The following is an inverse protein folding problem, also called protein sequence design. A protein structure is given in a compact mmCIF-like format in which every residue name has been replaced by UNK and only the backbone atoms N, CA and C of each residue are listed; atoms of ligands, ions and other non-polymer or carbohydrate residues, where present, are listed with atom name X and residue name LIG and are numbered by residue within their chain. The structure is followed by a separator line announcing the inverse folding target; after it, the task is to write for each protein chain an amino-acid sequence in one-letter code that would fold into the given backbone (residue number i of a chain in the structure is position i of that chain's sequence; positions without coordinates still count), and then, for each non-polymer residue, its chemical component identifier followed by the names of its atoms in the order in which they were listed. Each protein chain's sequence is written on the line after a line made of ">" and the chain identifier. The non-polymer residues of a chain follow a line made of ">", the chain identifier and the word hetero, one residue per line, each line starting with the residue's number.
data_IF_291980778316
#
_entry.id   IF_291980778316
#
_cell.length_a   1.000
_cell.length_b   1.000
_cell.length_c   1.000
_cell.angle_alpha   90.00
_cell.angle_beta   90.00
_cell.angle_gamma   90.00
#
_symmetry.space_group_name_H-M   'P 1'
#
loop_
_entity.id
_entity.type
_entity.pdbx_description
1 polymer ?
#
# COMPACT_ATOMS: atom_id res chain seq x y z
N UNK A 1 85.85 11.35 -19.65
CA UNK A 1 84.70 10.69 -19.82
C UNK A 1 83.35 10.82 -18.82
N UNK A 2 83.99 11.37 -17.80
CA UNK A 2 82.68 12.18 -16.70
C UNK A 2 81.90 13.20 -17.13
N UNK A 3 82.68 14.33 -17.88
CA UNK A 3 81.93 15.36 -18.84
C UNK A 3 80.73 14.99 -19.65
N UNK A 4 80.82 13.63 -20.68
CA UNK A 4 80.25 13.05 -21.40
C UNK A 4 78.90 13.12 -20.84
N UNK A 5 78.66 11.85 -20.33
CA UNK A 5 77.90 11.54 -18.83
C UNK A 5 77.14 13.06 -18.68
N UNK A 6 77.28 13.65 -17.99
CA UNK A 6 76.96 14.81 -17.71
C UNK A 6 76.21 15.91 -18.41
N UNK A 7 76.88 15.62 -19.33
CA UNK A 7 76.23 16.62 -20.67
C UNK A 7 74.65 15.30 -21.32
N UNK A 8 74.91 14.51 -21.30
CA UNK A 8 74.07 13.18 -21.48
C UNK A 8 72.70 13.34 -20.60
N UNK A 9 73.07 13.24 -19.04
CA UNK A 9 72.59 13.40 -18.26
C UNK A 9 71.64 14.94 -18.08
N UNK A 10 72.51 15.77 -18.37
CA UNK A 10 71.47 17.32 -18.85
C UNK A 10 70.37 17.33 -19.49
N UNK A 11 70.73 16.50 -21.05
CA UNK A 11 70.17 16.82 -21.62
C UNK A 11 68.50 15.73 -22.21
N UNK A 12 69.16 14.61 -21.23
CA UNK A 12 67.69 13.97 -20.48
C UNK A 12 67.11 14.06 -19.65
N UNK A 13 67.55 15.45 -18.83
CA UNK A 13 66.95 16.04 -17.74
C UNK A 13 65.76 16.83 -18.12
N UNK A 14 66.49 18.03 -19.29
CA UNK A 14 65.68 18.39 -20.17
C UNK A 14 65.20 17.79 -21.14
N UNK A 15 65.25 17.14 -21.45
CA UNK A 15 64.39 15.99 -22.33
C UNK A 15 62.95 15.91 -22.08
N UNK A 16 63.13 15.03 -20.82
CA UNK A 16 62.17 14.95 -19.70
C UNK A 16 61.35 15.46 -18.76
N UNK A 17 61.91 17.02 -18.90
CA UNK A 17 61.01 18.03 -18.36
C UNK A 17 60.40 18.57 -19.52
N UNK A 18 60.77 18.88 -21.00
CA UNK A 18 60.15 19.01 -22.35
C UNK A 18 59.15 17.93 -22.39
N UNK A 19 59.09 16.78 -22.12
CA UNK A 19 58.08 15.70 -22.41
C UNK A 19 57.06 16.19 -20.90
N UNK A 20 57.50 16.51 -19.66
CA UNK A 20 56.27 17.04 -18.99
C UNK A 20 55.48 18.00 -19.52
N UNK A 21 56.15 19.39 -20.03
CA UNK A 21 56.01 20.61 -20.41
C UNK A 21 54.97 20.68 -21.75
N UNK A 22 55.25 19.66 -22.54
CA UNK A 22 54.30 19.40 -23.59
C UNK A 22 53.05 19.45 -23.18
N UNK A 23 51.67 20.24 -23.74
CA UNK A 23 50.50 20.24 -23.91
C UNK A 23 50.03 18.93 -23.74
N UNK A 24 48.58 18.64 -23.29
CA UNK A 24 48.00 17.25 -23.30
C UNK A 24 46.43 17.87 -22.93
N UNK A 25 45.62 17.37 -23.35
CA UNK A 25 44.28 17.15 -23.63
C UNK A 25 43.30 15.66 -23.39
N UNK A 26 42.22 15.96 -22.44
CA UNK A 26 41.49 15.16 -22.26
C UNK A 26 40.54 15.55 -22.96
N UNK A 27 39.42 15.00 -23.75
CA UNK A 27 38.39 15.35 -23.82
C UNK A 27 37.06 13.99 -23.80
N UNK A 28 36.06 14.66 -23.21
CA UNK A 28 35.24 13.49 -23.02
C UNK A 28 33.72 13.86 -23.60
N UNK A 29 33.37 13.23 -24.30
CA UNK A 29 32.35 13.15 -25.58
C UNK A 29 31.43 12.38 -24.26
N UNK A 30 30.28 13.19 -24.46
CA UNK A 30 28.24 12.33 -23.57
C UNK A 30 27.76 12.33 -25.33
N UNK A 31 27.78 10.59 -25.15
CA UNK A 31 26.78 10.22 -26.00
C UNK A 31 25.31 10.89 -26.74
N UNK A 32 24.88 11.26 -27.52
CA UNK A 32 23.45 11.50 -27.59
C UNK A 32 22.72 9.95 -27.64
N UNK A 33 21.64 10.55 -26.88
CA UNK A 33 20.75 9.47 -26.17
C UNK A 33 19.26 9.92 -27.19
N UNK A 34 18.70 8.81 -27.55
CA UNK A 34 17.56 9.44 -28.24
C UNK A 34 16.29 8.53 -27.28
N UNK A 35 15.08 8.96 -26.96
CA UNK A 35 13.90 8.02 -26.25
C UNK A 35 12.60 7.56 -27.36
N UNK A 36 12.60 6.59 -27.15
CA UNK A 36 11.50 5.40 -28.07
C UNK A 36 10.88 4.92 -27.71
N UNK A 37 9.38 4.70 -27.74
CA UNK A 37 8.70 4.01 -27.50
C UNK A 37 8.26 3.13 -28.94
N UNK A 38 8.32 1.98 -28.38
CA UNK A 38 8.50 0.79 -29.20
C UNK A 38 7.53 -0.03 -29.11
N UNK A 39 6.69 -0.47 -29.81
CA UNK A 39 5.46 -1.58 -29.98
C UNK A 39 5.81 -2.85 -30.59
N UNK A 40 6.63 -4.04 -30.59
CA UNK A 40 6.79 -4.97 -30.99
C UNK A 40 6.54 -6.32 -30.57
N UNK A 41 6.41 -7.34 -31.72
CA UNK A 41 5.18 -8.55 -31.47
C UNK A 41 6.76 -9.64 -30.99
N UNK A 42 6.79 -9.49 -29.66
CA UNK A 42 7.43 -10.74 -29.06
C UNK A 42 6.96 -12.24 -29.04
N UNK A 43 8.06 -13.23 -29.46
CA UNK A 43 7.15 -14.58 -28.96
C UNK A 43 7.71 -14.82 -27.41
N UNK A 44 6.74 -15.08 -26.92
CA UNK A 44 7.15 -16.04 -25.62
C UNK A 44 6.95 -17.16 -25.18
N UNK A 45 7.92 -18.25 -24.61
CA UNK A 45 8.38 -19.46 -24.34
C UNK A 45 8.68 -20.15 -23.14
N UNK A 46 8.26 -21.03 -22.25
CA UNK A 46 8.76 -21.60 -21.15
C UNK A 46 10.01 -21.95 -21.22
N UNK A 47 10.78 -20.64 -20.17
CA UNK A 47 12.19 -21.23 -20.13
C UNK A 47 13.02 -22.18 -19.38
N UNK A 48 11.51 -23.31 -19.30
CA UNK A 48 12.04 -25.03 -19.04
C UNK A 48 12.18 -25.87 -20.14
N UNK A 49 11.58 -25.40 -21.17
CA UNK A 49 11.64 -25.78 -22.91
C UNK A 49 13.01 -25.25 -23.42
N UNK A 50 13.99 -26.33 -23.31
CA UNK A 50 15.12 -26.05 -24.18
C UNK A 50 15.31 -26.24 -26.13
N UNK A 51 13.74 -26.97 -26.16
CA UNK A 51 13.92 -27.20 -27.75
C UNK A 51 14.11 -25.92 -28.01
N UNK A 52 13.30 -24.19 -27.81
CA UNK A 52 13.22 -23.25 -28.07
C UNK A 52 14.56 -22.18 -28.11
N UNK A 53 15.52 -22.98 -27.65
CA UNK A 53 16.99 -22.09 -27.27
C UNK A 53 17.53 -22.24 -28.62
N UNK A 54 17.58 -23.16 -29.91
CA UNK A 54 18.32 -23.60 -30.62
C UNK A 54 17.63 -23.29 -32.27
N UNK A 55 16.35 -22.74 -31.54
CA UNK A 55 15.86 -22.67 -32.91
C UNK A 55 15.13 -20.85 -33.31
N UNK A 56 15.19 -20.59 -32.97
CA UNK A 56 15.05 -18.59 -32.68
C UNK A 56 15.84 -17.94 -33.18
N UNK A 57 15.88 -17.63 -34.10
CA UNK A 57 16.27 -16.24 -35.28
C UNK A 57 15.28 -15.25 -34.59
N UNK A 58 14.32 -15.48 -34.11
CA UNK A 58 13.80 -14.26 -33.88
C UNK A 58 13.38 -14.19 -32.38
N UNK A 59 13.07 -12.54 -32.56
CA UNK A 59 13.10 -11.55 -31.26
C UNK A 59 12.31 -12.29 -30.12
N UNK A 60 12.70 -12.83 -28.93
CA UNK A 60 11.63 -13.83 -28.05
C UNK A 60 12.33 -13.48 -26.50
N UNK A 61 11.52 -14.22 -25.68
CA UNK A 61 11.39 -13.43 -24.16
C UNK A 61 10.86 -14.81 -23.46
N UNK A 62 11.61 -15.77 -22.67
CA UNK A 62 11.18 -16.73 -22.02
C UNK A 62 10.45 -16.02 -20.99
N UNK A 63 9.32 -17.20 -20.04
CA UNK A 63 8.92 -16.72 -19.05
C UNK A 63 8.98 -18.05 -18.34
N UNK A 64 8.98 -17.44 -17.16
CA UNK A 64 8.84 -18.67 -15.95
C UNK A 64 7.40 -19.03 -14.96
N UNK A 65 7.29 -20.12 -14.33
CA UNK A 65 6.44 -20.35 -13.57
C UNK A 65 6.65 -20.35 -11.88
N UNK A 66 5.41 -19.32 -11.59
CA UNK A 66 5.91 -19.09 -9.90
C UNK A 66 4.73 -19.78 -9.07
N UNK A 67 5.24 -20.18 -7.99
CA UNK A 67 3.92 -19.82 -7.31
C UNK A 67 3.83 -19.73 -5.84
N UNK A 68 3.37 -19.38 -5.28
CA UNK A 68 2.96 -18.70 -3.95
C UNK A 68 2.33 -19.40 -2.70
N UNK A 69 2.17 -19.93 -2.00
CA UNK A 69 1.12 -20.13 -0.92
C UNK A 69 0.99 -19.13 -0.07
N UNK A 70 -0.11 -18.59 0.29
CA UNK A 70 -0.34 -17.75 1.13
C UNK A 70 -1.59 -17.78 2.34
N UNK A 71 -1.62 -17.24 3.14
CA UNK A 71 -2.87 -17.85 4.33
C UNK A 71 -3.37 -15.70 4.23
N UNK A 72 -4.81 -15.53 3.88
CA UNK A 72 -5.28 -14.42 4.36
C UNK A 72 -6.36 -14.59 5.31
N UNK A 73 -6.33 -13.67 6.11
CA UNK A 73 -7.16 -13.41 7.83
C UNK A 73 -8.11 -11.90 7.38
N UNK A 74 -9.47 -11.64 7.78
CA UNK A 74 -10.24 -10.84 8.01
C UNK A 74 -11.28 -10.94 8.78
N UNK A 75 -11.57 -10.22 9.70
CA UNK A 75 -12.88 -9.79 10.33
C UNK A 75 -13.82 -9.12 10.21
N UNK A 76 -14.98 -9.09 10.17
CA UNK A 76 -16.19 -8.39 10.21
C UNK A 76 -16.70 -8.43 11.40
N UNK A 77 -17.81 -6.86 12.08
CA UNK A 77 -18.61 -7.44 12.84
C UNK A 77 -19.93 -7.64 12.42
N UNK A 78 -20.44 -8.29 13.40
CA UNK A 78 -22.33 -9.09 12.54
C UNK A 78 -22.71 -8.01 12.84
N UNK A 79 -24.10 -7.93 11.41
CA UNK A 79 -24.92 -7.12 11.47
C UNK A 79 -26.42 -7.16 13.04
N UNK A 80 -26.03 -8.34 13.05
CA UNK A 80 -27.42 -8.57 14.14
C UNK A 80 -26.93 -8.56 15.90
N UNK A 81 -27.36 -7.30 15.92
CA UNK A 81 -26.85 -6.82 17.54
C UNK A 81 -27.82 -7.16 18.79
N UNK A 82 -28.24 -8.05 19.34
CA UNK A 82 -28.98 -7.74 19.86
C UNK A 82 -28.22 -6.96 21.19
N UNK A 83 -29.26 -6.19 21.89
CA UNK A 83 -28.66 -5.55 23.21
C UNK A 83 -29.68 -5.90 24.07
N UNK A 84 -28.68 -6.78 24.75
CA UNK A 84 -29.20 -7.17 26.90
C UNK A 84 -29.35 -6.02 27.91
N UNK A 85 -30.38 -5.28 27.95
CA UNK A 85 -30.27 -4.54 29.04
C UNK A 85 -30.42 -4.99 30.67
N UNK A 86 -29.98 -4.63 31.23
CA UNK A 86 -29.82 -4.69 32.54
C UNK A 86 -30.33 -3.37 33.50
N UNK A 87 -31.48 -3.57 33.93
CA UNK A 87 -32.15 -2.40 34.42
C UNK A 87 -31.56 -1.95 35.95
N UNK A 88 -31.21 -0.73 36.24
CA UNK A 88 -30.96 -0.47 37.61
C UNK A 88 -31.54 -0.61 38.73
N UNK A 89 -31.44 -0.75 39.94
CA UNK A 89 -32.06 -0.64 41.04
C UNK A 89 -31.49 -0.06 42.11
N UNK A 90 -32.51 0.49 43.04
CA UNK A 90 -32.12 1.23 43.67
C UNK A 90 -33.23 1.38 44.85
N UNK A 91 -33.13 1.55 46.59
CA UNK A 91 -33.83 1.66 47.19
C UNK A 91 -34.69 3.36 47.04
N UNK A 92 -35.73 3.74 47.51
CA UNK A 92 -36.85 4.81 47.60
C UNK A 92 -37.00 4.76 48.87
N UNK A 93 -37.31 6.05 49.50
CA UNK A 93 -37.89 6.16 50.43
C UNK A 93 -39.19 7.45 49.91
N UNK A 94 -40.66 6.46 50.22
CA UNK A 94 -41.71 7.09 49.92
C UNK A 94 -42.04 7.96 51.32
N UNK A 95 -42.98 9.07 50.88
CA UNK A 95 -43.22 9.96 51.89
C UNK A 95 -44.56 10.21 51.94
N UNK A 96 -45.52 9.98 52.49
CA UNK A 96 -47.30 10.40 52.93
C UNK A 96 -47.41 11.29 53.59
N UNK A 97 -47.69 12.75 53.04
CA UNK A 97 -48.24 13.44 53.92
C UNK A 97 -49.77 13.03 54.30
N UNK A 98 -50.43 12.48 53.72
CA UNK A 98 -51.81 12.37 53.63
C UNK A 98 -52.73 11.87 55.06
N UNK A 99 -53.67 12.53 55.63
CA UNK A 99 -53.90 11.50 56.76
C UNK A 99 -55.06 10.12 56.40
N UNK A 100 -54.60 9.46 54.96
CA UNK A 100 -55.06 8.49 54.35
C UNK A 100 -53.82 7.77 54.00
N UNK A 101 -54.11 6.18 54.28
CA UNK A 101 -53.06 4.91 53.73
C UNK A 101 -53.28 5.49 52.06
N UNK A 102 -52.20 5.30 51.33
CA UNK A 102 -51.99 4.96 49.80
C UNK A 102 -51.76 3.41 49.14
N UNK A 103 -52.96 3.17 48.39
CA UNK A 103 -52.37 2.15 47.64
C UNK A 103 -51.72 2.03 46.48
N UNK A 104 -50.62 1.34 46.23
CA UNK A 104 -49.56 1.06 44.78
C UNK A 104 -50.20 0.25 43.93
N UNK A 105 -50.23 -0.29 42.96
CA UNK A 105 -50.49 -1.58 42.15
C UNK A 105 -48.98 -1.87 41.41
N UNK A 106 -48.98 -3.01 41.63
CA UNK A 106 -47.60 -3.36 41.30
C UNK A 106 -47.16 -2.48 39.37
N UNK A 107 -46.29 -2.55 39.18
CA UNK A 107 -45.57 -1.40 38.06
C UNK A 107 -45.96 -0.35 37.90
N UNK A 108 -46.14 0.43 39.27
CA UNK A 108 -46.23 1.74 39.88
C UNK A 108 -45.03 2.87 38.85
N UNK A 109 -45.68 3.27 38.14
CA UNK A 109 -44.28 4.09 37.68
C UNK A 109 -43.97 5.43 38.47
N UNK A 110 -42.58 5.30 38.62
CA UNK A 110 -41.83 7.08 39.49
C UNK A 110 -40.80 7.64 38.76
N UNK A 111 -40.99 8.80 38.25
CA UNK A 111 -40.57 9.30 36.92
C UNK A 111 -39.37 10.64 37.86
N UNK A 112 -38.83 10.59 37.40
CA UNK A 112 -37.48 11.77 38.07
C UNK A 112 -37.87 12.57 37.09
N UNK A 113 -37.37 14.04 37.51
CA UNK A 113 -37.48 15.26 36.56
C UNK A 113 -36.97 15.45 35.52
N UNK A 114 -36.35 14.69 34.84
CA UNK A 114 -35.15 14.46 33.62
C UNK A 114 -35.95 13.32 32.64
N UNK A 115 -37.20 12.75 33.56
CA UNK A 115 -38.17 12.21 32.60
C UNK A 115 -38.02 10.38 32.93
N UNK A 116 -36.77 10.18 33.74
CA UNK A 116 -36.54 8.56 33.95
C UNK A 116 -37.57 7.71 34.71
N UNK A 117 -38.09 6.30 34.19
CA UNK A 117 -39.10 5.97 35.10
C UNK A 117 -38.40 4.67 35.62
N UNK A 118 -39.02 4.24 37.20
CA UNK A 118 -38.64 3.24 37.85
C UNK A 118 -40.24 2.64 37.49
N UNK A 119 -40.55 1.71 38.16
CA UNK A 119 -41.50 0.81 38.68
C UNK A 119 -40.93 -0.31 40.01
N UNK A 120 -42.06 -0.27 40.34
CA UNK A 120 -42.56 -1.13 41.63
C UNK A 120 -42.84 -2.78 41.03
N UNK A 121 -42.03 -3.54 41.87
CA UNK A 121 -42.44 -5.15 40.87
C UNK A 121 -43.78 -5.54 41.63
N UNK A 122 -43.77 -5.19 43.38
CA UNK A 122 -44.91 -5.82 43.80
C UNK A 122 -46.19 -4.52 44.39
N UNK A 123 -47.20 -4.90 44.72
CA UNK A 123 -48.23 -3.74 45.04
C UNK A 123 -47.71 -3.23 46.89
N UNK A 124 -47.82 -1.80 46.92
CA UNK A 124 -47.53 -1.47 48.16
C UNK A 124 -48.20 -0.69 48.71
N UNK A 125 -48.80 -0.56 50.25
CA UNK A 125 -49.15 0.10 51.00
C UNK A 125 -48.61 1.00 51.61
N UNK A 126 -48.32 2.56 51.43
CA UNK A 126 -47.97 3.58 52.33
C UNK A 126 -48.59 4.07 53.36
N UNK A 127 -48.14 4.01 54.19
CA UNK A 127 -48.79 4.02 55.92
C UNK A 127 -49.42 5.85 55.25
N UNK A 128 -50.78 6.09 56.47
CA UNK A 128 -51.07 7.73 56.40
C UNK A 128 -49.88 8.31 57.32
N UNK A 129 -49.82 9.63 57.22
CA UNK A 129 -49.41 10.53 58.23
C UNK A 129 -50.05 10.41 59.48
N UNK A 130 -49.34 10.59 60.57
CA UNK A 130 -49.89 10.11 61.85
C UNK A 130 -49.11 12.04 63.00
N UNK A 131 -50.08 12.29 63.40
CA UNK A 131 -50.37 13.50 64.12
C UNK A 131 -49.45 14.86 63.31
N UNK A 132 -49.93 14.82 61.75
CA UNK A 132 -49.42 15.85 61.62
C UNK A 132 -47.72 15.41 61.08
N UNK A 133 -47.21 14.39 61.35
CA UNK A 133 -45.59 13.89 60.81
C UNK A 133 -46.28 12.92 59.55
N UNK A 134 -45.06 13.47 58.61
CA UNK A 134 -45.07 12.43 57.30
C UNK A 134 -44.72 11.19 57.30
N UNK A 135 -45.79 10.16 57.20
CA UNK A 135 -44.93 9.12 57.23
C UNK A 135 -44.55 8.79 56.10
N UNK A 136 -43.03 7.57 56.18
CA UNK A 136 -42.41 6.85 55.25
C UNK A 136 -42.45 5.69 55.12
N UNK A 137 -41.95 5.15 53.44
CA UNK A 137 -42.02 3.85 53.48
C UNK A 137 -40.92 3.24 52.77
N UNK A 138 -39.79 2.62 53.61
CA UNK A 138 -38.37 1.82 51.96
C UNK A 138 -39.04 1.08 51.45
N UNK A 139 -39.31 1.01 49.41
CA UNK A 139 -39.51 0.20 48.80
C UNK A 139 -37.95 0.12 47.69
N UNK A 140 -38.12 -0.67 47.02
CA UNK A 140 -36.64 -1.04 46.38
C UNK A 140 -37.71 -0.29 44.53
N UNK A 141 -37.02 0.20 43.81
CA UNK A 141 -37.69 0.40 42.32
C UNK A 141 -36.85 0.29 41.70
N UNK A 142 -36.92 -0.63 40.32
CA UNK A 142 -36.28 -1.17 39.44
C UNK A 142 -36.60 -0.06 37.83
N UNK A 143 -35.50 0.31 37.22
CA UNK A 143 -36.16 1.56 35.84
C UNK A 143 -36.44 0.17 34.56
N UNK A 144 -37.44 1.18 34.47
CA UNK A 144 -38.13 0.80 33.49
C UNK A 144 -37.01 0.85 31.91
N UNK A 145 -37.21 -0.32 30.62
CA UNK A 145 -36.91 -0.07 29.87
C UNK A 145 -36.74 1.15 29.35
N UNK A 146 -37.65 1.47 28.80
CA UNK A 146 -37.64 3.13 28.25
C UNK A 146 -38.34 4.49 29.15
N UNK A 147 -37.86 5.28 29.29
CA UNK A 147 -38.30 6.97 29.69
C UNK A 147 -39.69 7.42 29.45
N UNK A 148 -40.01 8.37 29.50
CA UNK A 148 -41.34 9.30 28.96
C UNK A 148 -41.06 9.63 27.79
N UNK A 149 -39.87 9.94 27.26
CA UNK A 149 -39.63 9.98 26.05
C UNK A 149 -39.10 8.76 25.01
N UNK A 150 -39.17 7.67 25.41
CA UNK A 150 -39.12 6.77 24.51
C UNK A 150 -38.03 5.97 24.35
N UNK A 151 -36.63 6.58 25.02
CA UNK A 151 -35.54 6.67 25.15
C UNK A 151 -35.29 5.85 26.27
N UNK A 152 -34.47 4.42 25.64
CA UNK A 152 -33.70 3.82 26.38
C UNK A 152 -32.89 4.06 27.62
N UNK A 153 -33.46 3.29 28.96
CA UNK A 153 -32.91 3.72 30.11
C UNK A 153 -31.36 3.50 30.51
N UNK A 154 -30.93 2.25 30.95
CA UNK A 154 -30.19 1.92 30.94
C UNK A 154 -29.02 2.56 31.92
N UNK A 155 -28.09 2.79 31.28
CA UNK A 155 -26.80 3.16 32.40
C UNK A 155 -27.46 4.53 32.95
N UNK A 156 -28.58 5.06 32.26
CA UNK A 156 -29.07 7.00 32.94
C UNK A 156 -29.52 6.44 33.80
N UNK A 157 -30.17 5.32 34.02
CA UNK A 157 -30.86 4.48 35.30
C UNK A 157 -30.27 4.93 36.72
N UNK A 158 -28.69 4.24 36.70
CA UNK A 158 -27.89 4.78 38.03
C UNK A 158 -28.22 6.19 38.44
N UNK A 159 -29.22 6.48 39.00
CA UNK A 159 -29.31 7.85 39.50
C UNK A 159 -28.74 7.88 41.25
N UNK A 160 -28.11 8.91 41.01
CA UNK A 160 -27.69 9.17 42.37
C UNK A 160 -28.68 9.30 43.62
N UNK A 161 -28.06 9.06 44.74
CA UNK A 161 -28.95 9.18 46.32
C UNK A 161 -29.43 10.89 46.38
N UNK A 162 -30.69 11.22 46.78
CA UNK A 162 -31.42 12.03 47.02
C UNK A 162 -32.33 12.77 45.66
N UNK A 163 -32.33 11.65 44.72
CA UNK A 163 -32.90 12.12 43.54
C UNK A 163 -34.53 12.22 44.12
N UNK A 164 -35.15 13.09 43.55
CA UNK A 164 -36.49 12.63 43.60
C UNK A 164 -37.14 12.85 42.66
N UNK A 165 -38.44 11.71 42.87
CA UNK A 165 -39.58 10.94 42.00
C UNK A 165 -40.53 11.01 42.30
N UNK A 166 -41.31 11.04 41.51
CA UNK A 166 -42.95 11.64 41.32
C UNK A 166 -43.54 10.49 41.01
N UNK A 167 -44.50 10.15 42.03
CA UNK A 167 -45.55 8.84 41.01
C UNK A 167 -46.74 9.48 39.90
N UNK A 168 -46.98 8.40 39.04
CA UNK A 168 -47.20 9.04 37.70
C UNK A 168 -48.93 8.26 37.59
N UNK A 169 -49.99 8.48 36.90
CA UNK A 169 -51.27 8.01 36.47
C UNK A 169 -52.08 8.60 38.54
N UNK A 170 -51.84 9.20 38.95
CA UNK A 170 -52.48 9.50 40.01
C UNK A 170 -52.98 10.34 39.67
N UNK A 171 -54.73 10.36 39.02
CA UNK A 171 -56.02 11.05 38.81
C UNK A 171 -55.89 12.21 39.53
N UNK A 172 -55.87 12.14 40.87
CA UNK A 172 -55.89 13.67 41.79
C UNK A 172 -54.86 14.07 42.24
N UNK A 173 -54.67 15.56 41.85
CA UNK A 173 -53.45 16.40 41.57
C UNK A 173 -53.26 16.93 43.06
N UNK A 174 -54.16 16.69 44.04
CA UNK A 174 -53.78 16.90 45.51
C UNK A 174 -52.54 15.74 46.16
N UNK A 175 -53.12 14.40 45.83
CA UNK A 175 -52.11 13.63 46.30
C UNK A 175 -50.82 13.59 45.60
N UNK A 176 -50.53 14.09 44.44
CA UNK A 176 -49.55 14.24 43.42
C UNK A 176 -48.44 15.28 44.36
N UNK A 177 -48.45 16.38 45.28
CA UNK A 177 -48.18 17.02 45.77
C UNK A 177 -48.08 16.71 47.00
N UNK A 178 -48.40 15.74 47.78
CA UNK A 178 -48.30 15.19 48.84
C UNK A 178 -48.10 13.82 48.95
N UNK A 179 -47.48 13.66 48.21
CA UNK A 179 -46.89 11.62 48.17
C UNK A 179 -46.04 12.15 46.97
N UNK A 180 -44.34 11.66 47.43
CA UNK A 180 -43.48 11.72 46.92
C UNK A 180 -42.38 10.29 47.14
N UNK A 181 -41.33 10.26 46.48
CA UNK A 181 -40.28 9.48 46.86
C UNK A 181 -38.54 10.16 46.73
N UNK A 182 -37.74 9.50 47.35
CA UNK A 182 -36.96 10.32 47.17
C UNK A 182 -35.39 8.87 47.08
N UNK A 183 -34.52 8.75 46.34
CA UNK A 183 -33.89 7.87 46.60
C UNK A 183 -32.82 7.45 47.56
N UNK A 184 -32.89 6.92 48.44
CA UNK A 184 -31.84 6.93 49.87
C UNK A 184 -30.46 6.28 49.69
N UNK A 185 -30.14 5.69 48.50
CA UNK A 185 -29.05 5.28 47.89
C UNK A 185 -28.49 5.23 46.41
N UNK A 186 -28.04 5.46 45.53
CA UNK A 186 -27.27 5.52 44.51
C UNK A 186 -28.10 4.23 43.88
N UNK A 187 -28.61 4.09 42.92
CA UNK A 187 -28.99 3.50 41.80
C UNK A 187 -27.65 2.49 41.56
N UNK A 188 -27.69 0.95 41.01
CA UNK A 188 -27.36 0.98 40.29
C UNK A 188 -27.50 -0.55 39.49
N UNK A 189 -26.69 -1.12 38.80
CA UNK A 189 -26.63 -2.38 37.73
C UNK A 189 -27.68 -1.85 36.35
N UNK A 190 -27.31 -0.88 36.18
CA UNK A 190 -28.01 -0.23 34.74
C UNK A 190 -26.37 -0.40 33.92
N UNK A 191 -26.88 -0.84 32.83
CA UNK A 191 -25.75 -1.35 31.86
C UNK A 191 -26.70 -2.40 30.72
N UNK A 192 -26.00 -1.46 29.33
CA UNK A 192 -26.13 -2.44 28.17
C UNK A 192 -24.82 -3.51 28.02
N UNK A 193 -25.24 -4.53 27.74
CA UNK A 193 -24.27 -5.35 26.87
C UNK A 193 -24.86 -5.77 25.58
N UNK A 194 -23.97 -5.32 24.35
CA UNK A 194 -24.27 -5.89 23.51
C UNK A 194 -23.72 -7.12 22.99
N UNK A 195 -24.99 -8.35 22.59
CA UNK A 195 -24.49 -9.38 22.17
C UNK A 195 -24.61 -9.41 20.38
N UNK A 196 -23.82 -9.68 19.52
CA UNK A 196 -23.82 -10.15 18.23
C UNK A 196 -24.11 -11.41 18.28
N UNK A 197 -25.24 -11.76 17.50
CA UNK A 197 -25.29 -13.08 17.33
C UNK A 197 -25.19 -13.59 15.52
N UNK A 198 -24.48 -14.10 15.60
CA UNK A 198 -23.68 -14.55 14.06
C UNK A 198 -24.90 -15.46 13.38
N UNK A 199 -25.38 -15.20 12.33
CA UNK A 199 -25.78 -15.66 11.39
C UNK A 199 -25.69 -16.08 10.23
N UNK A 200 -26.04 -17.07 9.22
CA UNK A 200 -25.59 -17.92 7.99
C UNK A 200 -25.27 -16.92 6.94
N UNK A 201 -25.63 -16.02 6.51
CA UNK A 201 -25.78 -14.22 6.14
C UNK A 201 -24.10 -13.70 6.57
N UNK A 202 -23.96 -13.55 7.84
CA UNK A 202 -22.82 -13.04 8.56
C UNK A 202 -21.19 -13.86 7.81
N UNK A 203 -21.67 -15.35 7.71
CA UNK A 203 -21.11 -16.20 7.35
C UNK A 203 -20.58 -16.01 6.09
N UNK A 204 -21.76 -15.95 5.09
CA UNK A 204 -21.31 -15.78 3.44
C UNK A 204 -21.03 -14.89 3.13
N UNK A 205 -21.16 -13.53 3.89
CA UNK A 205 -20.75 -12.02 4.04
C UNK A 205 -19.31 -12.29 3.94
N UNK A 206 -19.01 -12.93 4.86
CA UNK A 206 -17.19 -12.86 5.17
C UNK A 206 -16.68 -13.73 4.39
N UNK A 207 -17.44 -14.80 3.81
CA UNK A 207 -16.53 -16.13 2.63
C UNK A 207 -16.23 -14.90 1.43
N UNK A 208 -17.52 -14.42 1.40
CA UNK A 208 -17.49 -13.47 0.10
C UNK A 208 -16.37 -12.19 0.31
N UNK A 209 -16.36 -11.64 1.24
CA UNK A 209 -15.18 -10.53 1.24
C UNK A 209 -13.55 -11.06 1.31
N UNK A 210 -13.16 -12.22 2.17
CA UNK A 210 -12.34 -12.97 1.84
C UNK A 210 -11.65 -12.88 0.62
N UNK A 211 -12.33 -14.02 -0.25
CA UNK A 211 -12.83 -14.05 -1.72
C UNK A 211 -12.36 -12.71 -2.66
N UNK A 212 -12.87 -11.54 -2.27
CA UNK A 212 -13.32 -10.54 -3.17
C UNK A 212 -11.80 -9.41 -2.59
N UNK A 213 -11.26 -9.56 -1.52
CA UNK A 213 -10.61 -9.18 -0.97
C UNK A 213 -8.90 -9.97 -1.75
N UNK A 214 -8.97 -11.10 -1.41
CA UNK A 214 -7.79 -11.70 -2.35
C UNK A 214 -7.73 -11.64 -3.85
N UNK A 215 -9.00 -11.84 -4.62
CA UNK A 215 -8.67 -11.65 -5.73
C UNK A 215 -8.37 -9.79 -6.27
N UNK A 216 -8.75 -8.53 -5.87
CA UNK A 216 -8.90 -7.51 -5.61
C UNK A 216 -6.86 -7.27 -5.28
N UNK A 217 -6.14 -7.89 -4.03
CA UNK A 217 -4.86 -7.71 -3.49
C UNK A 217 -3.89 -8.30 -4.16
N UNK A 218 -4.32 -9.71 -5.28
CA UNK A 218 -3.73 -10.91 -5.60
C UNK A 218 -2.36 -10.38 -6.00
N UNK A 219 -1.75 -9.30 -7.01
CA UNK A 219 -0.75 -8.84 -7.51
C UNK A 219 0.48 -8.42 -6.36
N UNK A 220 -0.23 -7.66 -5.55
CA UNK A 220 0.40 -7.17 -4.22
C UNK A 220 0.85 -8.17 -3.31
N UNK A 221 -0.25 -9.18 -3.03
CA UNK A 221 0.27 -10.13 -2.28
C UNK A 221 1.73 -10.89 -3.71
N UNK A 222 1.47 -11.63 -4.48
CA UNK A 222 2.26 -11.95 -5.07
C UNK A 222 3.88 -11.20 -5.46
N UNK A 223 3.72 -10.25 -5.47
CA UNK A 223 4.64 -9.22 -5.91
C UNK A 223 5.47 -9.13 -4.12
N UNK A 224 4.89 -9.02 -3.08
CA UNK A 224 5.40 -9.06 -1.83
C UNK A 224 5.97 -10.65 -1.64
N UNK A 225 5.51 -11.47 -1.58
CA UNK A 225 5.97 -12.86 -1.02
C UNK A 225 7.32 -12.92 -2.04
N UNK A 226 6.94 -12.83 -3.35
CA UNK A 226 7.98 -13.63 -4.42
C UNK A 226 9.03 -12.28 -4.70
N UNK A 227 8.81 -11.51 -4.97
CA UNK A 227 9.93 -9.88 -5.43
C UNK A 227 10.82 -9.99 -4.14
N UNK A 228 10.82 -10.56 -2.54
CA UNK A 228 11.89 -10.17 -1.97
C UNK A 228 12.72 -11.64 -2.06
N UNK A 229 12.34 -12.77 -2.63
CA UNK A 229 13.46 -13.74 -2.41
C UNK A 229 14.52 -13.89 -4.32
N UNK A 230 13.82 -12.98 -5.50
CA UNK A 230 14.55 -12.84 -6.40
C UNK A 230 14.94 -11.88 -6.70
N UNK A 231 15.44 -11.41 -8.17
CA UNK A 231 16.06 -10.39 -8.82
C UNK A 231 14.82 -9.64 -9.39
N UNK A 232 14.79 -8.54 -9.75
CA UNK A 232 14.10 -7.73 -10.91
C UNK A 232 13.13 -8.92 -11.56
N UNK A 233 11.86 -9.26 -10.86
CA UNK A 233 10.67 -9.58 -11.92
C UNK A 233 9.82 -8.75 -12.51
N UNK A 234 8.77 -9.15 -13.57
CA UNK A 234 7.51 -8.39 -13.97
C UNK A 234 6.45 -8.95 -13.69
N UNK A 235 5.77 -9.23 -12.88
CA UNK A 235 4.43 -9.78 -12.82
C UNK A 235 3.23 -8.70 -13.02
N UNK A 236 1.87 -9.74 -13.74
CA UNK A 236 0.96 -9.24 -14.28
C UNK A 236 -0.03 -9.85 -13.87
N UNK A 237 -0.93 -9.37 -13.11
CA UNK A 237 -2.62 -9.50 -12.57
C UNK A 237 -3.40 -10.88 -13.77
N UNK A 238 -2.82 -10.72 -14.62
CA UNK A 238 -4.26 -11.81 -15.49
C UNK A 238 -3.40 -12.71 -16.09
N UNK A 239 -2.02 -13.12 -15.35
CA UNK A 239 -1.45 -14.10 -15.45
C UNK A 239 -1.37 -14.56 -13.97
N UNK A 240 -1.64 -14.11 -12.85
CA UNK A 240 -2.33 -15.04 -11.54
C UNK A 240 -3.27 -15.60 -11.72
N UNK A 241 -3.41 -17.20 -11.78
CA UNK A 241 -4.37 -18.06 -11.37
C UNK A 241 -4.81 -18.20 -9.29
N UNK A 242 -5.35 -17.73 -9.27
CA UNK A 242 -5.73 -18.17 -7.71
C UNK A 242 -6.97 -19.10 -7.48
N UNK A 243 -6.13 -20.25 -6.25
CA UNK A 243 -6.58 -21.39 -6.27
C UNK A 243 -7.29 -21.39 -4.26
N UNK A 244 -7.97 -21.48 -4.40
CA UNK A 244 -8.65 -21.65 -2.82
C UNK A 244 -8.50 -22.57 -2.31
N UNK A 245 -7.76 -23.03 -1.77
CA UNK A 245 -7.37 -24.58 -0.81
C UNK A 245 -8.42 -24.97 0.31
N UNK A 246 -8.17 -23.82 1.45
CA UNK A 246 -9.10 -23.81 2.34
C UNK A 246 -9.63 -22.51 2.56
N UNK A 247 -11.05 -22.48 2.88
CA UNK A 247 -11.43 -21.50 3.81
C UNK A 247 -12.34 -21.58 5.13
N UNK A 248 -11.41 -21.20 6.09
CA UNK A 248 -12.11 -21.35 7.37
C UNK A 248 -12.52 -20.24 8.34
N UNK A 249 -13.83 -20.50 9.04
CA UNK A 249 -14.18 -19.14 9.83
C UNK A 249 -14.44 -19.98 11.15
N UNK A 250 -13.85 -19.09 12.57
CA UNK A 250 -13.46 -19.79 13.90
C UNK A 250 -15.13 -19.90 14.35
N UNK A 251 -15.91 -19.82 14.04
CA UNK A 251 -17.06 -19.72 15.11
C UNK A 251 -18.11 -21.14 14.36
N UNK A 252 -19.01 -21.19 15.41
CA UNK A 252 -20.52 -21.71 14.83
C UNK A 252 -21.81 -20.78 14.97
N UNK A 253 -22.56 -21.19 14.07
CA UNK A 253 -24.04 -20.60 14.01
C UNK A 253 -24.58 -19.85 15.27
N UNK A 254 -25.10 -19.26 15.41
CA UNK A 254 -25.46 -18.65 17.51
C UNK A 254 -24.21 -18.13 18.09
N UNK A 255 -22.75 -18.71 17.92
CA UNK A 255 -21.94 -17.76 18.81
C UNK A 255 -22.60 -16.17 19.11
N UNK A 256 -22.25 -16.58 20.60
CA UNK A 256 -22.29 -14.61 21.00
C UNK A 256 -21.01 -13.85 20.70
N UNK A 257 -20.89 -13.59 19.33
CA UNK A 257 -19.53 -12.82 19.56
C UNK A 257 -20.40 -11.36 18.05
N UNK A 258 -19.08 -10.12 18.96
CA UNK A 258 -19.90 -9.18 17.92
C UNK A 258 -18.46 -8.95 16.80
N UNK A 259 -17.48 -9.74 16.39
CA UNK A 259 -17.10 -9.98 15.88
C UNK A 259 -16.71 -11.06 15.03
N UNK A 260 -16.54 -11.89 13.65
CA UNK A 260 -16.09 -12.66 12.88
C UNK A 260 -14.85 -12.96 12.43
N UNK A 261 -14.38 -14.04 12.67
CA UNK A 261 -12.67 -13.45 11.97
C UNK A 261 -12.85 -15.24 11.09
N UNK A 262 -12.40 -14.98 9.90
CA UNK A 262 -12.32 -15.82 8.98
C UNK A 262 -10.52 -15.96 8.24
N UNK A 263 -10.24 -17.15 7.56
CA UNK A 263 -8.91 -17.51 7.21
C UNK A 263 -8.83 -18.15 5.95
N UNK A 264 -8.41 -17.80 4.73
CA UNK A 264 -8.42 -18.49 3.58
C UNK A 264 -6.42 -18.80 3.11
N UNK A 265 -6.86 -20.22 3.30
CA UNK A 265 -5.18 -20.60 2.31
C UNK A 265 -5.32 -20.64 0.78
N UNK A 266 -4.94 -19.32 0.31
CA UNK A 266 -4.59 -19.67 -1.27
C UNK A 266 -3.19 -19.63 -1.69
N UNK A 267 -3.52 -20.53 -2.76
CA UNK A 267 -2.33 -20.77 -3.87
C UNK A 267 -2.60 -19.94 -5.27
N UNK A 268 -1.25 -19.23 -5.31
CA UNK A 268 -0.97 -18.32 -6.70
C UNK A 268 -0.19 -19.16 -7.63
N UNK A 269 -1.23 -19.42 -8.70
CA UNK A 269 0.22 -19.96 -9.52
C UNK A 269 0.37 -18.63 -10.78
N UNK A 270 1.51 -18.22 -11.10
CA UNK A 270 1.76 -17.24 -12.11
C UNK A 270 3.05 -17.50 -13.01
N UNK A 271 2.69 -16.80 -14.34
CA UNK A 271 3.81 -16.56 -15.01
C UNK A 271 4.40 -15.27 -15.02
N UNK A 272 5.65 -15.41 -14.53
CA UNK A 272 6.60 -13.80 -14.79
C UNK A 272 7.88 -14.06 -15.53
N UNK A 273 8.53 -12.80 -16.04
CA UNK A 273 9.55 -12.60 -16.72
C UNK A 273 10.83 -12.05 -15.92
N UNK A 274 11.62 -12.15 -16.40
CA UNK A 274 13.26 -11.86 -15.40
C UNK A 274 13.49 -10.27 -16.17
N UNK A 275 13.84 -9.35 -15.62
CA UNK A 275 13.72 -8.39 -16.47
C UNK A 275 15.41 -8.39 -17.08
N UNK A 276 16.47 -9.14 -16.69
CA UNK A 276 17.07 -9.18 -17.75
C UNK A 276 17.26 -9.84 -18.77
N UNK A 277 15.90 -10.99 -19.14
CA UNK A 277 16.01 -11.36 -20.36
C UNK A 277 15.21 -10.51 -21.25
N UNK A 278 14.43 -9.63 -20.54
CA UNK A 278 13.84 -8.89 -20.96
C UNK A 278 14.88 -7.52 -22.34
N UNK A 279 15.49 -7.01 -20.83
CA UNK A 279 16.56 -6.32 -21.46
C UNK A 279 17.45 -6.97 -22.77
N UNK A 280 17.82 -8.49 -22.54
CA UNK A 280 18.83 -9.08 -23.08
C UNK A 280 18.08 -8.89 -25.14
N UNK A 281 16.31 -9.05 -25.02
CA UNK A 281 15.74 -9.29 -26.20
C UNK A 281 15.85 -7.95 -27.02
N UNK A 282 15.55 -7.13 -26.30
CA UNK A 282 15.14 -5.18 -26.33
C UNK A 282 16.47 -5.23 -26.65
N UNK A 283 17.81 -5.68 -26.26
CA UNK A 283 18.96 -4.94 -26.83
C UNK A 283 19.45 -5.81 -28.18
N UNK A 284 19.32 -7.26 -28.35
CA UNK A 284 19.00 -8.02 -29.53
C UNK A 284 18.29 -6.69 -30.85
N UNK A 285 16.78 -6.66 -30.12
CA UNK A 285 15.98 -6.04 -31.43
C UNK A 285 16.63 -3.86 -31.57
N UNK A 286 16.83 -3.60 -30.85
CA UNK A 286 17.92 -2.74 -31.48
C UNK A 286 19.10 -2.79 -32.37
N UNK A 287 19.75 -4.01 -32.06
CA UNK A 287 20.71 -4.14 -32.73
C UNK A 287 20.29 -4.54 -34.55
N UNK A 288 18.70 -5.21 -34.40
CA UNK A 288 18.98 -6.17 -35.61
C UNK A 288 18.05 -4.81 -36.78
N UNK A 289 17.48 -3.52 -36.01
CA UNK A 289 16.78 -2.85 -36.52
C UNK A 289 17.02 -1.57 -36.73
N UNK A 290 18.32 -1.16 -36.54
CA UNK A 290 18.81 -0.01 -36.58
C UNK A 290 19.94 0.53 -36.96
N UNK A 291 20.73 -0.33 -36.90
CA UNK A 291 22.38 -0.83 -37.14
C UNK A 291 22.97 -1.31 -36.26
N UNK A 292 24.38 -1.84 -36.64
CA UNK A 292 24.99 -2.28 -35.26
C UNK A 292 25.92 -1.35 -34.70
N UNK A 293 25.66 -0.11 -35.42
CA UNK A 293 25.94 1.14 -34.39
C UNK A 293 25.41 1.35 -33.45
N UNK A 294 24.07 1.32 -33.13
CA UNK A 294 23.23 2.08 -32.04
C UNK A 294 23.20 0.43 -31.39
N UNK A 295 22.96 1.16 -29.70
CA UNK A 295 22.96 0.51 -28.51
C UNK A 295 21.70 0.62 -27.39
N UNK A 296 21.09 0.20 -26.94
CA UNK A 296 20.50 -0.37 -25.89
C UNK A 296 21.21 0.52 -24.60
N UNK A 297 20.66 1.71 -23.91
CA UNK A 297 21.37 2.19 -23.33
C UNK A 297 20.53 1.86 -21.99
N UNK A 298 19.16 2.05 -21.87
CA UNK A 298 18.37 1.97 -20.76
C UNK A 298 16.82 1.01 -20.92
N UNK A 299 16.40 0.65 -20.09
CA UNK A 299 14.85 0.13 -20.67
C UNK A 299 14.09 0.43 -19.26
N UNK A 300 12.82 1.64 -19.22
CA UNK A 300 12.29 1.66 -18.84
C UNK A 300 11.44 0.96 -17.98
N UNK A 301 11.31 0.03 -17.32
CA UNK A 301 10.05 -1.18 -16.41
C UNK A 301 8.62 -0.86 -16.23
N UNK A 302 8.57 1.05 -16.06
CA UNK A 302 7.08 0.97 -15.35
C UNK A 302 6.49 1.29 -16.80
N UNK A 303 7.28 1.46 -17.85
CA UNK A 303 6.62 1.32 -19.20
C UNK A 303 6.04 0.17 -19.77
N UNK A 304 6.70 -0.93 -19.48
CA UNK A 304 6.80 -2.51 -20.19
C UNK A 304 5.11 -2.80 -19.99
N UNK A 305 4.63 -2.78 -21.27
CA UNK A 305 3.16 -3.50 -21.07
C UNK A 305 2.57 -4.03 -22.15
N UNK A 306 1.81 -4.85 -22.55
CA UNK A 306 1.28 -5.88 -23.29
C UNK A 306 -0.33 -5.36 -23.89
N UNK A 307 0.05 -5.26 -24.97
CA UNK A 307 -0.51 -4.81 -26.03
C UNK A 307 -1.75 -5.79 -26.27
N UNK A 308 -2.99 -5.56 -25.49
CA UNK A 308 -4.11 -6.56 -26.24
C UNK A 308 -4.67 -7.42 -24.77
N UNK A 309 -5.35 -8.19 -24.97
CA UNK A 309 -6.17 -9.08 -24.11
C UNK A 309 -5.00 -10.65 -24.15
N UNK A 310 -3.86 -10.49 -23.16
CA UNK A 310 -3.17 -11.56 -22.50
C UNK A 310 -3.92 -12.93 -22.46
N UNK A 311 -5.30 -12.76 -21.86
CA UNK A 311 -6.15 -13.87 -21.11
C UNK A 311 -6.05 -15.13 -22.24
N UNK A 312 -6.58 -14.46 -23.70
CA UNK A 312 -7.22 -15.51 -25.01
C UNK A 312 -5.80 -16.20 -25.14
N UNK A 313 -4.69 -15.38 -25.07
CA UNK A 313 -2.94 -16.03 -25.48
C UNK A 313 -2.25 -16.66 -25.15
N UNK A 314 -2.51 -17.30 -23.68
CA UNK A 314 -2.01 -17.40 -22.86
C UNK A 314 -2.30 -19.45 -23.26
N UNK A 315 -3.26 -19.73 -23.93
CA UNK A 315 -3.34 -20.97 -24.21
C UNK A 315 -2.67 -22.21 -24.67
N UNK A 316 -1.97 -21.54 -25.59
CA UNK A 316 -0.72 -22.15 -25.88
C UNK A 316 0.95 -21.93 -25.35
N UNK A 317 1.79 -22.97 -25.21
CA UNK A 317 2.80 -22.93 -24.52
C UNK A 317 3.84 -21.96 -25.18
N UNK A 318 3.68 -21.72 -26.26
CA UNK A 318 4.32 -20.47 -27.08
C UNK A 318 3.13 -19.26 -27.60
N UNK A 319 3.53 -18.34 -27.56
CA UNK A 319 2.63 -17.05 -27.66
C UNK A 319 3.32 -16.20 -28.38
N UNK A 320 2.30 -15.17 -29.12
CA UNK A 320 3.33 -14.19 -29.94
C UNK A 320 2.46 -12.49 -28.90
N UNK A 321 2.98 -11.83 -28.68
CA UNK A 321 2.26 -10.43 -28.05
C UNK A 321 3.11 -9.14 -28.17
N UNK A 322 1.99 -7.94 -28.71
CA UNK A 322 2.40 -6.37 -29.02
C UNK A 322 2.91 -6.28 -27.53
N UNK A 323 4.02 -5.87 -26.91
CA UNK A 323 4.57 -5.35 -26.45
C UNK A 323 5.32 -4.07 -26.49
N UNK A 324 4.96 -3.18 -25.69
CA UNK A 324 4.84 -1.87 -25.84
C UNK A 324 6.16 -1.56 -24.60
N UNK A 325 7.31 -0.75 -24.70
CA UNK A 325 8.41 0.15 -23.67
C UNK A 325 8.74 1.25 -24.16
N UNK A 326 8.85 1.76 -22.98
CA UNK A 326 9.77 3.19 -23.51
C UNK A 326 11.34 2.35 -23.82
N UNK A 327 12.19 2.83 -24.09
CA UNK A 327 13.91 2.48 -24.79
C UNK A 327 14.59 3.71 -24.50
N UNK A 328 15.75 3.73 -23.88
CA UNK A 328 16.92 4.91 -24.24
C UNK A 328 18.21 4.13 -24.94
N UNK A 329 18.56 5.13 -25.97
CA UNK A 329 19.22 4.37 -27.00
C UNK A 329 20.22 5.41 -27.36
N UNK A 330 21.03 4.90 -27.66
CA UNK A 330 22.85 5.77 -28.16
C UNK A 330 23.68 5.32 -29.57
N UNK A 331 24.24 5.53 -29.45
CA UNK A 331 25.38 5.18 -30.06
C UNK A 331 26.47 4.99 -29.84
N UNK A 332 26.95 3.23 -30.61
CA UNK A 332 27.45 2.29 -29.90
C UNK A 332 28.90 2.73 -30.13
N UNK A 333 30.15 3.71 -29.19
CA UNK A 333 31.28 4.41 -29.83
C UNK A 333 31.99 2.81 -29.50
N UNK A 334 32.29 1.87 -29.07
CA UNK A 334 33.10 0.42 -28.55
C UNK A 334 32.95 -0.48 -29.62
N UNK A 335 32.07 -0.06 -30.91
CA UNK A 335 32.31 -1.12 -31.71
C UNK A 335 32.73 -0.25 -33.65
N UNK A 336 32.68 1.32 -33.37
CA UNK A 336 32.89 2.14 -34.16
C UNK A 336 33.66 2.53 -33.60
N UNK A 337 34.33 2.81 -32.96
CA UNK A 337 35.46 4.09 -32.51
C UNK A 337 36.73 4.31 -32.42
N UNK A 338 37.22 3.39 -34.11
CA UNK A 338 37.50 3.31 -34.80
C UNK A 338 38.00 4.51 -35.71
N UNK A 339 36.78 4.56 -36.51
CA UNK A 339 36.74 5.80 -37.39
C UNK A 339 36.03 6.87 -36.88
N UNK A 340 35.01 6.83 -35.74
CA UNK A 340 34.80 8.06 -35.51
C UNK A 340 35.18 9.02 -34.40
N UNK A 341 35.79 8.72 -33.53
CA UNK A 341 36.77 9.12 -33.06
C UNK A 341 38.05 9.24 -33.35
N UNK A 342 38.46 8.15 -34.53
CA UNK A 342 39.71 8.94 -35.39
C UNK A 342 39.57 10.12 -36.31
N UNK A 343 38.72 10.50 -36.75
CA UNK A 343 38.14 11.50 -37.24
C UNK A 343 38.07 12.47 -36.16
N UNK A 344 37.16 12.86 -35.51
CA UNK A 344 37.41 13.62 -34.57
C UNK A 344 38.95 13.76 -34.03
N UNK A 345 39.60 13.11 -33.55
CA UNK A 345 41.19 13.25 -33.26
C UNK A 345 41.69 14.01 -34.22
N UNK A 346 41.80 13.63 -35.59
CA UNK A 346 42.24 14.05 -36.68
C UNK A 346 41.58 15.56 -36.82
N UNK A 347 40.68 15.90 -36.95
CA UNK A 347 39.57 17.12 -37.16
C UNK A 347 39.87 18.06 -36.00
N UNK A 348 40.22 18.20 -34.94
CA UNK A 348 40.88 18.99 -33.17
C UNK A 348 42.41 19.38 -33.57
N UNK A 349 43.04 18.63 -33.49
CA UNK A 349 44.87 18.97 -33.79
C UNK A 349 44.91 20.17 -33.94
N UNK A 350 45.28 21.27 -33.08
CA UNK A 350 45.50 22.18 -33.19
C UNK A 350 44.56 23.41 -33.22
N UNK A 351 43.51 22.92 -33.27
CA UNK A 351 42.38 24.11 -32.78
C UNK A 351 41.97 24.47 -31.61
N UNK A 352 41.68 25.74 -31.50
CA UNK A 352 40.99 26.39 -30.11
C UNK A 352 39.81 25.50 -29.36
N UNK A 353 40.11 25.40 -27.81
CA UNK A 353 38.64 24.93 -27.52
C UNK A 353 37.31 25.13 -28.18
N UNK A 354 37.13 26.67 -28.10
CA UNK A 354 35.72 26.97 -29.39
C UNK A 354 35.54 26.10 -30.63
N UNK A 355 36.74 26.06 -30.96
CA UNK A 355 36.48 25.58 -32.54
C UNK A 355 36.11 24.07 -32.34
N UNK A 356 36.93 23.27 -31.57
CA UNK A 356 37.20 22.04 -31.19
C UNK A 356 35.60 21.49 -30.76
N UNK A 357 35.22 22.63 -29.45
CA UNK A 357 33.63 22.47 -29.15
C UNK A 357 32.61 22.38 -30.37
N UNK A 358 32.67 23.16 -31.32
CA UNK A 358 32.00 23.28 -32.92
C UNK A 358 32.39 21.93 -33.06
N UNK A 359 33.07 21.53 -33.81
CA UNK A 359 33.37 20.49 -34.51
C UNK A 359 32.88 19.35 -34.41
N UNK A 360 33.33 19.14 -32.87
CA UNK A 360 32.42 17.98 -32.20
C UNK A 360 31.35 17.60 -32.13
N UNK A 361 30.48 18.96 -32.02
CA UNK A 361 29.31 19.01 -31.71
C UNK A 361 28.55 18.70 -32.97
N UNK A 362 29.49 19.20 -34.14
CA UNK A 362 28.67 18.42 -35.52
C UNK A 362 28.22 16.91 -36.12
N UNK A 363 28.73 16.35 -34.91
CA UNK A 363 28.51 14.61 -35.04
C UNK A 363 27.36 14.33 -34.55
N UNK A 364 26.12 13.82 -35.06
CA UNK A 364 25.39 13.64 -34.14
C UNK A 364 25.15 12.72 -33.22
N UNK A 365 26.06 12.04 -33.55
CA UNK A 365 26.49 10.84 -32.06
C UNK A 365 26.50 11.46 -30.98
N UNK A 366 27.31 12.67 -31.05
CA UNK A 366 27.86 13.31 -29.55
C UNK A 366 27.28 14.52 -29.55
N UNK A 367 26.13 14.43 -28.03
CA UNK A 367 25.38 15.88 -27.54
C UNK A 367 25.76 16.69 -26.58
N UNK A 368 27.20 16.63 -26.26
CA UNK A 368 27.84 17.11 -24.81
C UNK A 368 29.42 16.68 -25.67
N UNK A 369 30.46 18.11 -24.97
CA UNK A 369 31.85 17.68 -25.20
C UNK A 369 32.31 18.50 -23.57
N UNK A 370 33.16 18.22 -22.52
CA UNK A 370 33.93 18.47 -21.59
C UNK A 370 35.27 18.66 -22.04
N UNK A 371 36.31 19.71 -22.32
CA UNK A 371 37.58 19.78 -22.71
C UNK A 371 38.45 19.52 -21.88
N UNK A 372 39.08 19.17 -21.21
CA UNK A 372 40.36 19.50 -20.19
C UNK A 372 41.60 19.53 -21.18
N UNK A 373 42.52 21.10 -20.61
CA UNK A 373 43.52 20.97 -21.15
C UNK A 373 44.62 20.68 -19.82
N UNK A 374 45.78 20.20 -19.91
CA UNK A 374 46.47 20.14 -18.60
C UNK A 374 47.64 21.36 -18.42
N UNK A 375 47.66 22.25 -19.51
CA UNK A 375 48.07 23.57 -19.24
C UNK A 375 47.34 24.72 -18.93
N UNK A 376 47.36 25.89 -17.82
CA UNK A 376 46.59 26.74 -18.27
C UNK A 376 46.76 28.04 -18.94
N UNK A 377 47.84 27.77 -19.79
CA UNK A 377 47.92 28.58 -20.39
C UNK A 377 47.82 28.48 -22.16
N UNK A 378 47.18 27.13 -22.07
CA UNK A 378 47.13 26.87 -23.68
C UNK A 378 45.60 27.32 -24.00
N UNK A 379 45.51 27.93 -25.27
CA UNK A 379 44.13 27.94 -25.65
C UNK A 379 43.32 27.02 -26.69
N UNK A 380 44.41 26.25 -27.24
CA UNK A 380 44.85 25.75 -28.35
C UNK A 380 45.19 23.85 -27.68
N UNK A 381 44.41 22.83 -28.49
CA UNK A 381 44.60 21.87 -28.44
C UNK A 381 46.29 21.82 -28.61
N UNK A 382 46.77 20.33 -28.37
CA UNK A 382 48.25 20.08 -29.15
C UNK A 382 47.97 19.27 -30.32
N UNK A 383 49.46 19.50 -30.79
CA UNK A 383 49.42 19.40 -32.45
C UNK A 383 49.71 18.20 -32.38
N UNK A 384 49.99 17.10 -31.46
CA UNK A 384 50.62 16.05 -31.29
C UNK A 384 49.15 14.90 -31.14
N UNK A 385 48.55 14.76 -31.95
CA UNK A 385 47.35 13.08 -31.60
C UNK A 385 47.23 12.62 -31.03
N UNK A 386 48.61 12.18 -30.87
CA UNK A 386 49.17 10.83 -29.16
C UNK A 386 48.89 11.76 -28.26
N UNK A 387 48.81 13.22 -27.92
CA UNK A 387 48.83 13.61 -26.67
C UNK A 387 47.43 14.49 -26.33
N UNK A 388 46.12 14.04 -27.40
CA UNK A 388 45.04 13.79 -27.10
C UNK A 388 44.07 12.64 -27.08
N UNK A 389 44.04 13.00 -25.49
CA UNK A 389 42.92 11.33 -25.19
C UNK A 389 41.50 11.85 -25.00
N UNK A 390 40.61 10.55 -26.10
CA UNK A 390 39.02 10.71 -26.12
C UNK A 390 38.31 9.54 -25.02
N UNK A 391 37.50 10.14 -24.30
CA UNK A 391 37.28 9.37 -23.26
C UNK A 391 35.32 9.41 -23.79
N UNK A 392 34.30 8.47 -23.43
CA UNK A 392 33.21 8.26 -23.78
C UNK A 392 32.48 8.17 -23.16
N UNK A 393 31.71 9.08 -22.60
CA UNK A 393 30.63 8.67 -21.05
C UNK A 393 29.21 8.72 -22.06
N UNK A 394 28.24 7.78 -21.54
CA UNK A 394 27.14 7.31 -21.66
C UNK A 394 26.01 8.41 -21.19
#
# INVERSE_FOLDING_TARGET
>A
MVFFFEILAGLGIVWLLFLLILPSASITLKVSQQTENIIYNFRYYPASDQQYLGAIKQLSIPYYTGKVDYEYTLSISTENIKHIINPSAGNVKIYNKTPNEFKLVSNTRFVTADGLTFLTREPIVIPPAINGSTSELKVKLYAAEYDESENIIWVRGNIPAKTQLTIRNVKDSYYLKQIWAEAIENFTGGAMKSLGMVSEKDRELLAKKIKDAVYRDKLNIVTREFSQKNAMVLLFDPLIKTKFNALSIDWNIWDKTTSLRGSAQVSFDFLYLKWDDVVSAFSTYVKQRQSDSIQLISLDPNTFWFVGDIGRVIQNKVFMLPTKITILQGYDFSRDTKWILGQIKTNIVGKSIEETRKEILTYPEVSSVKIDLWLLWGQTLPDIRSRIKLNVEL
#
